data_IF_893724010594
#
_entry.id   IF_893724010594
#
_cell.length_a   1.000
_cell.length_b   1.000
_cell.length_c   1.000
_cell.angle_alpha   90.00
_cell.angle_beta   90.00
_cell.angle_gamma   90.00
#
_symmetry.space_group_name_H-M   'P 1'
#
loop_
_entity.id
_entity.type
_entity.pdbx_description
1 polymer ?
#
# COMPACT_ATOMS: atom_id res chain seq x y z
N UNK A 1 -29.48 24.01 -11.99
CA UNK A 1 -28.03 24.47 -10.97
C UNK A 1 -26.70 23.65 -10.84
N UNK A 2 -25.40 24.27 -11.83
CA UNK A 2 -24.32 23.78 -11.60
C UNK A 2 -24.03 23.34 -10.18
N UNK A 3 -23.57 22.81 -10.43
CA UNK A 3 -22.49 22.12 -8.84
C UNK A 3 -21.40 23.24 -8.67
N UNK A 4 -21.30 23.70 -8.04
CA UNK A 4 -20.56 24.28 -7.28
C UNK A 4 -19.37 23.48 -6.75
N UNK A 5 -18.20 23.40 -7.57
CA UNK A 5 -16.75 22.43 -6.79
C UNK A 5 -16.03 23.31 -6.19
N UNK A 6 -16.11 22.75 -4.60
CA UNK A 6 -14.89 23.36 -3.83
C UNK A 6 -13.98 22.71 -3.63
N UNK A 7 -12.77 22.30 -3.96
CA UNK A 7 -11.72 21.75 -3.40
C UNK A 7 -10.70 22.52 -1.92
N UNK A 8 -11.03 22.10 -1.09
CA UNK A 8 -10.93 21.74 0.12
C UNK A 8 -9.11 21.60 0.09
N UNK A 9 -8.33 22.63 0.52
CA UNK A 9 -6.74 22.48 0.79
C UNK A 9 -6.76 21.59 1.94
N UNK A 10 -6.09 20.37 2.00
CA UNK A 10 -5.49 20.42 3.59
C UNK A 10 -4.50 21.38 4.24
N UNK A 11 -5.32 21.20 5.71
CA UNK A 11 -4.83 22.02 7.01
C UNK A 11 -3.61 21.64 7.13
N UNK A 12 -3.03 20.44 7.53
CA UNK A 12 -1.78 19.49 7.40
C UNK A 12 -0.70 20.14 6.52
N UNK A 13 0.41 20.46 6.91
CA UNK A 13 1.76 20.39 6.16
C UNK A 13 1.98 19.13 5.92
N UNK A 14 2.00 18.22 5.22
CA UNK A 14 2.54 16.90 5.06
C UNK A 14 3.85 16.61 4.55
N UNK A 15 5.09 17.70 4.18
CA UNK A 15 6.29 18.28 4.02
C UNK A 15 7.14 17.76 5.67
N UNK A 16 6.55 17.57 6.48
CA UNK A 16 7.43 17.19 7.34
C UNK A 16 6.96 16.17 8.40
N UNK A 17 6.13 15.90 8.04
CA UNK A 17 5.39 14.48 8.39
C UNK A 17 5.44 13.29 7.84
N UNK A 18 5.64 13.36 6.73
CA UNK A 18 5.61 11.92 5.47
C UNK A 18 6.69 12.19 4.66
N UNK A 19 7.66 10.80 4.52
CA UNK A 19 8.99 10.59 3.87
C UNK A 19 8.18 9.52 3.25
N UNK A 20 8.68 9.88 1.95
CA UNK A 20 8.44 8.87 0.23
C UNK A 20 9.77 8.45 0.02
N UNK A 21 10.11 6.91 0.24
CA UNK A 21 11.02 6.62 -0.28
C UNK A 21 10.36 5.99 -2.11
N UNK A 22 11.28 5.46 -2.79
CA UNK A 22 10.98 4.86 -3.96
C UNK A 22 12.17 4.27 -4.25
N UNK A 23 11.98 2.93 -4.61
CA UNK A 23 13.40 1.56 -4.67
C UNK A 23 13.22 1.92 -6.28
N UNK A 24 14.31 2.14 -7.20
CA UNK A 24 14.19 2.24 -8.38
C UNK A 24 15.11 1.30 -9.31
N UNK A 25 16.04 0.76 -8.28
CA UNK A 25 16.44 -1.05 -8.89
C UNK A 25 15.97 -2.09 -8.68
N UNK A 26 14.72 -2.29 -8.65
CA UNK A 26 13.74 -3.55 -7.90
C UNK A 26 13.55 -4.05 -9.66
N UNK A 27 13.68 -5.61 -9.74
CA UNK A 27 13.50 -6.59 -11.01
C UNK A 27 11.68 -5.60 -11.24
N UNK A 28 11.36 -6.39 -12.22
CA UNK A 28 10.11 -6.11 -12.95
C UNK A 28 9.24 -7.25 -12.15
N UNK A 29 7.84 -6.23 -11.76
CA UNK A 29 6.92 -7.24 -11.26
C UNK A 29 6.50 -8.71 -11.54
N UNK A 30 6.75 -8.86 -12.87
CA UNK A 30 6.56 -10.45 -13.36
C UNK A 30 7.85 -10.97 -13.51
N UNK A 31 8.82 -10.90 -12.89
CA UNK A 31 10.19 -11.79 -12.63
C UNK A 31 10.00 -12.35 -11.38
N UNK A 32 10.69 -13.88 -10.89
CA UNK A 32 10.59 -14.44 -9.57
C UNK A 32 11.64 -13.53 -8.53
N UNK A 33 12.95 -12.89 -9.37
CA UNK A 33 13.44 -12.00 -8.99
C UNK A 33 12.77 -11.05 -7.75
N UNK A 34 11.46 -10.67 -7.65
CA UNK A 34 10.98 -9.37 -7.71
C UNK A 34 10.60 -9.47 -6.04
N UNK A 35 10.11 -10.80 -5.61
CA UNK A 35 9.71 -11.46 -4.93
C UNK A 35 10.94 -11.78 -3.71
N UNK A 36 11.42 -12.33 -4.09
CA UNK A 36 12.36 -12.49 -3.60
C UNK A 36 13.35 -10.98 -2.88
N UNK A 37 13.35 -9.91 -4.18
CA UNK A 37 14.39 -8.60 -3.73
C UNK A 37 13.05 -7.83 -2.44
N UNK A 38 11.54 -8.08 -2.79
CA UNK A 38 10.72 -7.60 -1.87
C UNK A 38 10.84 -8.41 -0.48
N UNK A 39 11.16 -9.35 -0.02
CA UNK A 39 11.45 -10.38 0.96
C UNK A 39 12.51 -9.72 1.64
N UNK A 40 13.93 -9.79 0.86
CA UNK A 40 15.46 -9.45 1.62
C UNK A 40 14.87 -7.68 1.85
N UNK A 41 14.54 -7.08 1.27
CA UNK A 41 14.40 -5.31 2.04
C UNK A 41 13.82 -5.79 3.17
N UNK A 42 12.39 -6.13 3.10
CA UNK A 42 11.87 -5.99 4.36
C UNK A 42 12.42 -6.88 5.09
N UNK A 43 13.26 -7.74 5.25
CA UNK A 43 13.91 -8.44 6.62
C UNK A 43 14.77 -7.06 6.86
N UNK A 44 16.01 -6.88 5.79
CA UNK A 44 16.63 -5.80 6.19
C UNK A 44 16.09 -4.34 7.26
N UNK A 45 14.50 -4.09 6.49
CA UNK A 45 14.49 -2.65 7.00
C UNK A 45 13.27 -2.65 8.30
N UNK A 46 12.95 -3.82 8.18
CA UNK A 46 11.50 -4.05 9.74
C UNK A 46 11.87 -4.05 10.79
N UNK A 47 13.52 -4.17 10.97
CA UNK A 47 14.40 -3.86 12.33
C UNK A 47 14.24 -2.98 13.62
N UNK A 48 14.42 -1.99 12.69
CA UNK A 48 14.05 -0.29 13.74
C UNK A 48 13.00 0.45 13.21
N UNK A 49 11.66 -0.55 13.04
CA UNK A 49 10.31 -0.04 12.93
C UNK A 49 9.67 -0.86 14.07
N UNK A 50 8.40 -0.31 14.08
CA UNK A 50 7.40 -0.61 15.23
C UNK A 50 5.92 -1.33 14.82
N UNK A 51 5.03 -0.23 14.49
CA UNK A 51 4.01 -0.86 13.26
C UNK A 51 4.24 -0.54 11.99
N UNK A 52 3.96 -1.60 11.31
CA UNK A 52 4.57 -1.84 9.90
C UNK A 52 3.27 -2.33 9.52
N UNK A 53 3.06 -1.98 8.17
CA UNK A 53 1.69 -2.21 6.95
C UNK A 53 2.38 -2.64 6.16
N UNK A 54 2.62 -3.88 5.30
CA UNK A 54 2.92 -4.30 4.07
C UNK A 54 1.56 -4.66 2.99
N UNK A 55 1.75 -3.78 2.20
CA UNK A 55 0.72 -3.39 1.36
C UNK A 55 1.04 -4.17 -0.06
N UNK A 56 0.15 -5.61 -0.15
CA UNK A 56 0.09 -6.56 -1.58
C UNK A 56 -1.01 -6.28 -2.05
N UNK A 57 -0.69 -6.91 -3.22
CA UNK A 57 -2.02 -6.75 -4.14
C UNK A 57 -2.57 -8.36 -4.44
N UNK A 58 -1.98 -9.48 -3.94
CA UNK A 58 -2.39 -10.57 -4.22
C UNK A 58 -2.34 -11.97 -3.11
N UNK A 59 -2.96 -12.30 -2.38
CA UNK A 59 -2.89 -13.33 -1.68
C UNK A 59 -2.58 -14.24 -1.53
N UNK A 60 -1.60 -14.61 -2.61
CA UNK A 60 -0.76 -15.96 -2.59
C UNK A 60 0.56 -15.33 -1.97
N UNK A 61 0.80 -14.44 -2.68
CA UNK A 61 2.54 -13.42 -2.22
C UNK A 61 2.38 -13.01 -0.80
N UNK A 62 1.20 -13.10 0.14
CA UNK A 62 1.16 -12.64 1.20
C UNK A 62 1.19 -13.96 2.12
N UNK A 63 1.49 -14.68 1.72
CA UNK A 63 1.97 -16.06 2.49
C UNK A 63 3.03 -16.40 1.96
N UNK A 64 3.98 -16.10 1.19
CA UNK A 64 5.27 -16.28 0.82
C UNK A 64 6.06 -15.24 1.95
N UNK A 65 5.94 -13.97 1.75
CA UNK A 65 6.20 -13.00 2.22
C UNK A 65 6.26 -13.39 3.71
N UNK A 66 5.18 -13.57 4.40
CA UNK A 66 4.52 -14.05 5.89
C UNK A 66 5.14 -15.21 6.30
N UNK A 67 5.50 -16.27 5.43
CA UNK A 67 6.53 -17.48 5.76
C UNK A 67 7.91 -16.03 6.39
N UNK A 68 8.93 -15.91 5.04
CA UNK A 68 9.84 -15.62 5.13
C UNK A 68 10.49 -14.50 6.52
N UNK A 69 9.22 -13.63 6.64
CA UNK A 69 9.45 -12.66 7.56
C UNK A 69 9.41 -13.43 8.96
N UNK A 70 8.39 -14.23 8.90
CA UNK A 70 8.44 -15.17 10.53
C UNK A 70 9.33 -16.23 11.09
N UNK A 71 9.92 -16.32 10.01
CA UNK A 71 11.46 -17.47 10.14
C UNK A 71 12.30 -16.37 10.17
N UNK A 72 12.31 -15.34 10.30
CA UNK A 72 13.76 -14.73 10.47
C UNK A 72 13.75 -13.84 12.19
N UNK A 73 14.69 -14.54 12.20
CA UNK A 73 15.11 -13.99 13.85
C UNK A 73 15.36 -13.12 14.82
N UNK A 74 15.63 -11.69 13.98
CA UNK A 74 15.88 -10.20 14.24
C UNK A 74 14.27 -9.97 13.99
N UNK A 75 13.35 -10.53 13.87
CA UNK A 75 12.24 -9.87 13.41
C UNK A 75 10.64 -10.81 14.67
N UNK A 76 11.65 -11.64 15.71
CA UNK A 76 11.15 -12.19 16.58
C UNK A 76 10.07 -11.53 17.91
N UNK A 77 10.53 -10.23 17.46
CA UNK A 77 9.79 -9.36 18.65
C UNK A 77 8.67 -8.89 18.50
N UNK A 78 8.51 -8.99 16.98
CA UNK A 78 7.05 -8.53 16.68
C UNK A 78 6.53 -9.51 16.00
N UNK A 79 4.93 -8.89 16.74
CA UNK A 79 3.46 -9.74 15.95
C UNK A 79 3.31 -9.62 14.53
N UNK A 80 3.73 -10.99 14.26
CA UNK A 80 3.69 -11.07 12.35
C UNK A 80 2.11 -11.33 12.37
N UNK A 81 1.42 -10.82 11.70
CA UNK A 81 0.05 -10.97 11.01
C UNK A 81 -0.36 -10.79 9.68
N UNK A 82 -0.90 -11.98 8.67
CA UNK A 82 -0.57 -11.75 7.42
C UNK A 82 -2.66 -11.91 7.27
N UNK A 83 -3.22 -11.42 6.25
CA UNK A 83 -4.43 -11.76 5.67
C UNK A 83 -4.73 -12.96 5.62
N UNK A 84 -5.80 -13.36 5.64
CA UNK A 84 -6.51 -14.64 5.70
C UNK A 84 -5.58 -16.13 6.45
N UNK A 85 -4.67 -15.63 6.93
CA UNK A 85 -3.57 -16.33 8.04
C UNK A 85 -3.95 -16.32 9.65
N UNK A 86 -3.99 -14.97 9.94
CA UNK A 86 -3.81 -14.53 11.30
C UNK A 86 -5.27 -14.35 11.56
N UNK A 87 -6.35 -14.89 10.89
CA UNK A 87 -7.77 -14.62 11.44
C UNK A 87 -8.66 -13.52 10.78
N UNK A 88 -9.82 -12.96 11.09
CA UNK A 88 -10.55 -11.84 10.29
C UNK A 88 -9.79 -10.40 10.68
N UNK A 89 -9.86 -10.24 9.46
CA UNK A 89 -9.59 -8.51 9.35
C UNK A 89 -9.36 -8.01 10.72
N UNK A 90 -10.92 -7.75 11.12
CA UNK A 90 -10.95 -6.67 12.26
C UNK A 90 -10.42 -7.72 13.55
N UNK A 91 -9.63 -9.03 13.85
CA UNK A 91 -9.01 -9.65 14.47
C UNK A 91 -7.35 -9.23 14.45
N UNK A 92 -7.10 -9.23 13.62
CA UNK A 92 -5.64 -8.99 12.80
C UNK A 92 -5.39 -7.16 13.50
N UNK A 93 -6.59 -6.31 12.55
CA UNK A 93 -6.56 -5.15 13.03
C UNK A 93 -6.44 -4.96 15.18
N UNK A 94 -7.28 -5.54 15.69
CA UNK A 94 -7.36 -5.38 17.08
C UNK A 94 -5.97 -5.58 17.98
N UNK A 95 -5.66 -7.21 17.17
CA UNK A 95 -3.78 -7.28 17.49
C UNK A 95 -2.71 -6.61 17.35
N UNK A 96 -2.59 -6.27 16.21
CA UNK A 96 -1.88 -4.90 15.79
C UNK A 96 -2.15 -3.46 16.71
N UNK A 97 -3.08 -3.15 16.77
CA UNK A 97 -3.13 -1.92 18.25
C UNK A 97 -2.49 -2.23 19.22
N UNK A 98 -2.49 -3.61 19.95
CA UNK A 98 -2.51 -4.32 20.99
C UNK A 98 -0.99 -4.48 21.38
N UNK A 99 0.06 -4.78 20.14
CA UNK A 99 1.27 -5.23 20.36
C UNK A 99 1.97 -4.24 20.57
N UNK A 100 3.01 -4.43 21.14
CA UNK A 100 4.38 -2.97 20.92
C UNK A 100 4.65 -3.19 19.98
N UNK A 101 5.39 -4.01 19.03
CA UNK A 101 5.76 -3.94 17.83
C UNK A 101 4.80 -4.83 17.03
N UNK A 102 4.50 -4.88 15.85
CA UNK A 102 3.69 -5.49 15.19
C UNK A 102 3.71 -5.24 13.51
N UNK A 103 3.64 -5.93 12.31
CA UNK A 103 3.86 -6.28 11.27
C UNK A 103 2.30 -6.64 10.78
N UNK A 104 1.71 -6.11 9.83
CA UNK A 104 0.25 -6.74 8.91
C UNK A 104 0.86 -7.03 7.61
N UNK A 105 0.99 -8.07 7.26
CA UNK A 105 0.92 -7.91 5.58
C UNK A 105 -0.65 -8.47 5.19
N UNK A 106 -0.82 -7.33 4.45
CA UNK A 106 -1.79 -7.13 3.47
C UNK A 106 -2.14 -6.97 2.45
N UNK A 107 -3.81 -7.11 1.24
CA UNK A 107 -3.89 -6.79 0.39
C UNK A 107 -5.32 -6.07 0.49
N UNK A 108 -6.19 -5.76 -0.34
CA UNK A 108 -7.39 -5.46 -0.81
C UNK A 108 -7.78 -4.17 0.16
N UNK A 109 -8.56 -4.74 1.13
CA UNK A 109 -9.08 -4.05 2.35
C UNK A 109 -8.29 -3.61 3.21
N UNK A 110 -6.88 -4.04 3.32
CA UNK A 110 -6.09 -3.02 3.86
C UNK A 110 -5.36 -1.98 3.18
N UNK A 111 -5.77 -1.67 2.31
CA UNK A 111 -5.79 -0.49 1.28
C UNK A 111 -6.24 0.73 1.80
N UNK A 112 -7.72 0.20 1.69
CA UNK A 112 -8.76 0.94 2.38
C UNK A 112 -9.52 0.26 3.00
N UNK A 113 -10.15 0.87 3.61
CA UNK A 113 -11.55 0.22 4.63
C UNK A 113 -11.17 -0.30 6.09
N UNK A 114 -10.33 -0.49 6.37
CA UNK A 114 -9.85 -0.42 7.77
C UNK A 114 -9.19 -0.04 8.47
N UNK A 115 -9.88 0.35 9.91
CA UNK A 115 -9.42 1.74 10.78
C UNK A 115 -8.41 1.06 11.46
N UNK A 116 -7.16 1.56 11.83
CA UNK A 116 -6.49 1.60 12.59
C UNK A 116 -6.52 2.63 14.11
N UNK A 117 -7.39 2.94 14.84
CA UNK A 117 -7.43 4.13 15.65
C UNK A 117 -6.62 3.44 16.67
N UNK A 118 -6.24 4.62 16.98
CA UNK A 118 -5.09 5.17 18.24
C UNK A 118 -3.81 4.62 17.93
N UNK A 119 -3.54 3.50 16.78
CA UNK A 119 -2.54 2.72 16.45
C UNK A 119 -1.44 4.04 15.13
N UNK A 120 -0.20 4.64 16.18
CA UNK A 120 0.43 5.32 15.07
C UNK A 120 1.44 3.85 14.16
N UNK A 121 0.77 3.86 12.97
CA UNK A 121 1.76 3.47 11.88
C UNK A 121 2.63 4.00 11.48
N UNK A 122 4.14 3.35 11.43
CA UNK A 122 5.27 4.18 11.27
C UNK A 122 6.03 4.13 9.98
N UNK A 123 5.73 3.13 9.12
CA UNK A 123 6.11 2.58 8.32
C UNK A 123 5.04 1.15 6.95
N UNK A 124 4.74 2.35 6.25
CA UNK A 124 3.99 1.57 5.14
C UNK A 124 4.65 0.94 3.98
N UNK A 125 5.36 -0.02 3.47
CA UNK A 125 5.56 -0.68 2.33
C UNK A 125 4.64 -0.75 1.27
N UNK A 126 4.29 -0.28 0.26
CA UNK A 126 3.84 -0.34 -1.24
C UNK A 126 4.31 -1.44 -2.00
N UNK A 127 4.02 -2.34 -1.79
CA UNK A 127 5.33 -3.72 -2.55
C UNK A 127 4.63 -3.97 -4.17
N UNK A 128 3.78 -3.49 -4.13
CA UNK A 128 3.10 -2.88 -5.52
C UNK A 128 2.03 -2.22 -5.83
N UNK A 129 2.15 -1.68 -6.97
CA UNK A 129 1.09 0.13 -7.47
C UNK A 129 -0.12 -1.19 -7.32
N UNK A 130 -0.72 -0.43 -6.81
CA UNK A 130 -2.66 -0.93 -6.05
C UNK A 130 -3.40 -0.86 -7.45
N UNK A 131 -3.34 -1.99 -8.46
CA UNK A 131 -4.30 -2.34 -9.70
C UNK A 131 -5.20 -2.81 -9.29
N UNK A 132 -6.89 -3.05 -9.65
CA UNK A 132 -7.37 -4.00 -8.99
C UNK A 132 -7.18 -5.23 -10.11
N UNK A 133 -7.58 -6.46 -9.48
CA UNK A 133 -6.98 -7.46 -10.45
C UNK A 133 -8.21 -7.26 -11.57
N UNK A 134 -8.08 -7.80 -12.69
CA UNK A 134 -9.18 -7.68 -13.63
C UNK A 134 -10.21 -8.98 -13.74
N UNK A 135 -9.20 -10.22 -12.88
CA UNK A 135 -9.98 -11.39 -12.65
C UNK A 135 -11.47 -11.42 -11.72
N UNK A 136 -11.50 -10.35 -11.17
CA UNK A 136 -12.54 -10.13 -10.19
C UNK A 136 -14.16 -9.80 -10.76
N UNK A 137 -14.84 -10.73 -10.60
CA UNK A 137 -16.02 -10.08 -11.19
C UNK A 137 -16.56 -8.56 -11.65
N UNK A 138 -16.57 -8.18 -10.26
CA UNK A 138 -17.20 -6.64 -10.47
C UNK A 138 -16.16 -5.88 -11.11
N UNK A 139 -14.92 -6.29 -11.16
CA UNK A 139 -13.80 -5.38 -11.84
C UNK A 139 -14.47 -5.84 -13.40
N UNK A 140 -14.24 -6.96 -13.85
CA UNK A 140 -14.73 -7.19 -14.68
C UNK A 140 -16.02 -6.32 -15.73
N UNK A 141 -16.87 -6.72 -14.99
CA UNK A 141 -18.05 -6.43 -15.52
C UNK A 141 -18.05 -5.27 -15.57
N UNK A 142 -18.10 -4.03 -15.05
CA UNK A 142 -17.18 -2.64 -14.77
C UNK A 142 -16.61 -2.28 -16.52
N UNK A 143 -15.36 -2.70 -16.63
CA UNK A 143 -14.64 -2.70 -17.69
C UNK A 143 -15.90 -3.19 -18.79
N UNK A 144 -15.99 -4.20 -18.80
CA UNK A 144 -16.90 -3.96 -19.95
C UNK A 144 -18.08 -3.46 -20.44
N UNK A 145 -18.55 -2.53 -19.13
CA UNK A 145 -19.46 -1.65 -19.49
C UNK A 145 -18.45 -0.52 -20.21
N UNK A 146 -17.48 -0.46 -19.98
CA UNK A 146 -17.17 1.34 -20.50
C UNK A 146 -16.28 0.41 -21.96
N UNK A 147 -16.23 -0.67 -22.35
CA UNK A 147 -15.37 -0.87 -23.58
C UNK A 147 -16.58 -1.03 -24.40
N UNK A 148 -18.38 -1.21 -23.92
CA UNK A 148 -19.03 -1.37 -24.80
C UNK A 148 -19.09 -0.15 -25.12
N UNK A 149 -19.11 1.25 -24.59
CA UNK A 149 -18.87 2.80 -24.57
C UNK A 149 -18.19 3.26 -25.56
N UNK A 150 -17.03 2.45 -25.64
CA UNK A 150 -16.00 2.67 -26.51
C UNK A 150 -15.00 3.41 -25.80
N UNK A 151 -15.06 3.48 -24.45
CA UNK A 151 -14.06 3.93 -23.60
C UNK A 151 -13.16 3.45 -23.04
N UNK A 152 -11.93 3.97 -23.00
CA UNK A 152 -10.81 3.84 -22.39
C UNK A 152 -10.53 3.31 -21.28
N UNK A 153 -10.39 2.01 -20.92
CA UNK A 153 -10.87 1.39 -19.57
C UNK A 153 -9.86 1.64 -19.05
N UNK A 154 -7.85 1.90 -19.54
CA UNK A 154 -7.25 1.62 -18.33
C UNK A 154 -7.15 3.17 -18.21
N UNK A 155 -7.05 4.66 -18.76
CA UNK A 155 -7.56 5.48 -18.40
C UNK A 155 -8.48 6.26 -17.79
N UNK A 156 -10.00 5.84 -17.93
CA UNK A 156 -10.71 6.65 -17.59
C UNK A 156 -11.24 5.52 -16.06
N UNK A 157 -10.83 4.61 -15.68
CA UNK A 157 -11.36 3.76 -14.76
C UNK A 157 -9.87 3.08 -14.31
N UNK A 158 -8.72 2.18 -14.21
CA UNK A 158 -8.03 1.50 -14.13
C UNK A 158 -7.09 2.19 -13.23
N UNK A 159 -6.41 3.24 -13.81
CA UNK A 159 -5.46 4.23 -13.72
C UNK A 159 -6.02 5.06 -12.28
N UNK A 160 -7.13 6.00 -12.69
CA UNK A 160 -7.97 6.75 -11.48
C UNK A 160 -8.04 5.96 -10.24
N UNK A 161 -8.35 4.97 -10.30
CA UNK A 161 -8.81 4.14 -8.75
C UNK A 161 -7.35 3.65 -8.59
N UNK A 162 -6.61 3.04 -8.99
CA UNK A 162 -5.36 2.63 -8.56
C UNK A 162 -4.67 4.11 -7.75
N UNK A 163 -4.43 4.69 -8.15
CA UNK A 163 -4.10 6.31 -8.00
C UNK A 163 -4.59 6.63 -6.59
N UNK A 164 -6.46 6.75 -6.64
CA UNK A 164 -7.25 7.15 -5.26
C UNK A 164 -6.46 5.87 -4.42
N UNK A 165 -6.52 4.34 -4.61
CA UNK A 165 -6.11 3.25 -3.54
C UNK A 165 -4.57 3.93 -3.01
N UNK A 166 -3.84 3.89 -3.94
CA UNK A 166 -2.42 4.23 -3.76
C UNK A 166 -2.27 5.50 -2.44
N UNK A 167 -2.93 7.04 -2.73
CA UNK A 167 -3.33 7.94 -1.74
C UNK A 167 -3.77 7.32 -0.32
N UNK A 168 -4.91 6.59 -0.48
CA UNK A 168 -5.35 5.76 0.46
C UNK A 168 -4.57 5.03 1.75
N UNK A 169 -3.76 4.26 0.57
CA UNK A 169 -2.46 3.45 1.21
C UNK A 169 -1.33 4.18 2.35
N UNK A 170 -0.90 5.79 1.59
CA UNK A 170 -0.37 6.44 2.03
C UNK A 170 -0.92 7.36 3.19
N UNK A 171 -2.30 7.82 3.32
CA UNK A 171 -3.03 8.15 4.35
C UNK A 171 -3.00 6.98 5.22
N UNK A 172 -3.02 6.27 5.77
CA UNK A 172 -2.66 5.40 6.82
C UNK A 172 -1.48 5.88 7.62
N UNK A 173 -0.53 6.78 7.30
CA UNK A 173 0.36 7.19 8.40
C UNK A 173 0.04 8.22 8.93
N UNK A 174 -0.42 9.20 8.19
CA UNK A 174 -0.93 10.53 8.70
C UNK A 174 -1.86 11.07 8.78
N UNK A 175 -2.79 10.90 10.16
CA UNK A 175 -3.92 10.91 11.07
C UNK A 175 -4.14 12.34 11.09
N UNK A 176 -3.23 13.19 11.88
CA UNK A 176 -3.10 13.89 12.96
C UNK A 176 -1.99 14.82 12.64
N UNK A 177 -1.81 15.84 13.43
CA UNK A 177 -0.61 16.96 13.75
C UNK A 177 0.51 15.97 14.16
N UNK A 178 0.81 15.18 14.85
CA UNK A 178 1.68 14.76 15.85
C UNK A 178 2.16 13.42 14.72
N UNK A 179 1.78 12.78 13.91
CA UNK A 179 1.85 11.97 13.29
C UNK A 179 3.36 12.39 12.27
N UNK A 180 4.11 10.99 12.28
CA UNK A 180 5.21 11.42 11.45
C UNK A 180 5.18 9.44 10.68
N UNK A 181 5.80 9.68 9.68
CA UNK A 181 5.41 7.83 9.13
C UNK A 181 6.50 7.88 7.57
N UNK A 182 6.58 6.56 7.35
CA UNK A 182 7.41 6.53 6.17
C UNK A 182 6.72 5.75 4.98
N UNK A 183 6.69 6.20 4.00
CA UNK A 183 6.07 5.44 2.45
C UNK A 183 7.23 5.15 1.77
N UNK A 184 7.28 3.54 1.53
CA UNK A 184 8.40 3.25 1.05
C UNK A 184 7.53 2.22 -0.75
N UNK A 185 8.18 2.51 -1.58
CA UNK A 185 6.93 2.15 -2.86
C UNK A 185 8.12 1.17 -3.36
N UNK A 186 7.87 0.16 -3.47
CA UNK A 186 8.88 -0.97 -3.98
C UNK A 186 8.73 -1.32 -5.52
N UNK A 187 7.66 -0.70 -6.39
CA UNK A 187 7.31 -0.79 -7.80
C UNK A 187 8.09 -0.15 -8.72
N UNK A 188 8.51 -0.93 -9.68
CA UNK A 188 9.58 0.20 -10.08
C UNK A 188 8.79 0.54 -11.50
N UNK A 189 7.57 0.07 -11.53
CA UNK A 189 6.76 0.61 -12.81
C UNK A 189 6.38 2.20 -12.31
N UNK A 190 6.75 2.65 -11.17
CA UNK A 190 6.53 4.13 -10.58
C UNK A 190 7.63 5.44 -12.01
N UNK A 191 8.82 4.52 -12.10
CA UNK A 191 9.67 5.01 -13.18
C UNK A 191 9.58 4.39 -14.31
N UNK A 192 9.60 3.25 -14.68
CA UNK A 192 9.56 2.74 -15.94
C UNK A 192 8.63 2.75 -16.66
N UNK A 193 6.99 2.90 -16.69
CA UNK A 193 5.70 3.07 -17.05
C UNK A 193 5.20 4.44 -17.11
N UNK A 194 4.74 4.60 -18.06
CA UNK A 194 4.34 6.39 -18.53
C UNK A 194 3.46 7.04 -17.33
N UNK A 195 2.41 5.76 -16.91
CA UNK A 195 1.35 6.19 -16.17
C UNK A 195 2.17 6.13 -14.66
N UNK A 196 3.57 6.17 -14.28
CA UNK A 196 3.73 6.03 -13.20
C UNK A 196 4.19 7.79 -12.42
N UNK A 197 4.24 8.63 -13.47
CA UNK A 197 3.78 10.14 -13.30
C UNK A 197 2.76 10.36 -12.51
N UNK A 198 1.26 10.02 -13.00
CA UNK A 198 0.31 9.98 -12.03
C UNK A 198 0.51 9.55 -10.44
N UNK A 199 1.35 8.45 -10.48
CA UNK A 199 0.98 8.18 -8.85
C UNK A 199 2.16 9.33 -8.37
N UNK A 200 3.44 9.70 -8.95
CA UNK A 200 3.91 10.41 -8.64
C UNK A 200 3.29 12.12 -8.27
N UNK A 201 2.48 12.59 -9.04
CA UNK A 201 2.18 14.02 -8.80
C UNK A 201 0.95 13.79 -7.85
N UNK A 202 0.44 12.30 -7.39
CA UNK A 202 -0.38 11.97 -6.30
C UNK A 202 -0.01 12.05 -5.07
N UNK A 203 1.43 12.30 -5.05
CA UNK A 203 2.54 12.26 -3.75
C UNK A 203 2.64 13.75 -3.09
N UNK A 204 2.13 14.08 -2.28
CA UNK A 204 1.91 14.97 -2.01
C UNK A 204 3.28 16.25 -1.04
N UNK A 205 4.34 15.14 -1.68
CA UNK A 205 5.81 15.82 -1.03
C UNK A 205 6.82 15.40 -1.66
N UNK A 206 7.96 15.50 -1.66
CA UNK A 206 9.03 15.02 -2.83
C UNK A 206 9.30 13.30 -2.27
N UNK A 207 9.60 12.68 -3.53
CA UNK A 207 9.72 11.55 -3.49
C UNK A 207 11.42 11.30 -3.75
N UNK A 208 12.14 10.43 -2.42
CA UNK A 208 13.28 10.01 -3.10
C UNK A 208 14.45 8.67 -2.81
#
# INVERSE_FOLDING_TARGET
LDPVEYIGKSTFNMKNHLEVLAVKDMPNPDSDLYEESIEQILIHDLKDKNHVLVLMTNLEKIRSVFAAITNTPELKDFEILAQGLSGSNNRIAKRFVIAKKSIIVGADSFWEGIDFHDCGIDTVFAAKIPFESPDQPEVRLRQKKLEDQGVDVFEKDSLPRAVIRFRQGMGRLIRGEQDHGQFVILDPRLWTKNYGKEFLQSIPVKVE
#
